data_IF_945414363077
#
_entry.id   IF_945414363077
#
_cell.length_a   1.000
_cell.length_b   1.000
_cell.length_c   1.000
_cell.angle_alpha   90.00
_cell.angle_beta   90.00
_cell.angle_gamma   90.00
#
_symmetry.space_group_name_H-M   'P 1'
#
loop_
_entity.id
_entity.type
_entity.pdbx_description
1 polymer ?
#
# COMPACT_ATOMS: atom_id res chain seq x y z
N UNK A 1 -15.86 -1.39 0.35
CA UNK A 1 -16.89 -1.62 -1.12
C UNK A 1 -16.39 -2.80 -1.39
N UNK A 2 -17.02 -3.83 -2.47
CA UNK A 2 -16.43 -5.23 -2.79
C UNK A 2 -16.32 -4.92 -4.37
N UNK A 3 -14.68 -5.39 -4.44
CA UNK A 3 -13.58 -5.88 -5.60
C UNK A 3 -13.82 -7.54 -5.56
N UNK A 4 -14.25 -7.88 -6.48
CA UNK A 4 -14.27 -9.57 -7.60
C UNK A 4 -12.71 -9.39 -8.79
N UNK A 5 -12.26 -10.38 -8.34
CA UNK A 5 -11.53 -10.87 -10.24
C UNK A 5 -11.42 -12.48 -9.77
N UNK A 6 -11.72 -12.34 -11.10
CA UNK A 6 -12.32 -13.62 -11.36
C UNK A 6 -10.56 -14.24 -12.45
N UNK A 7 -10.44 -15.21 -11.93
CA UNK A 7 -8.87 -15.64 -13.08
C UNK A 7 -9.68 -17.41 -13.47
N UNK A 8 -9.49 -16.96 -14.71
CA UNK A 8 -9.77 -18.06 -15.93
C UNK A 8 -8.92 -18.70 -16.56
N UNK A 9 -8.61 -19.79 -17.31
CA UNK A 9 -7.47 -20.82 -17.29
C UNK A 9 -8.10 -20.89 -19.00
N UNK A 10 -8.68 -19.78 -19.78
CA UNK A 10 -8.66 -20.26 -21.29
C UNK A 10 -9.41 -18.73 -21.46
N UNK A 11 -8.90 -18.41 -22.52
CA UNK A 11 -9.32 -16.65 -23.37
C UNK A 11 -10.35 -17.08 -23.99
N UNK A 12 -11.56 -17.46 -23.39
CA UNK A 12 -12.84 -17.47 -24.27
C UNK A 12 -13.56 -16.44 -23.95
N UNK A 13 -13.52 -15.17 -24.68
CA UNK A 13 -14.03 -14.08 -24.18
C UNK A 13 -15.84 -13.96 -24.36
N UNK A 14 -16.35 -15.14 -24.69
CA UNK A 14 -17.52 -15.40 -25.05
C UNK A 14 -18.13 -15.93 -23.48
N UNK A 15 -17.49 -16.96 -23.07
CA UNK A 15 -17.95 -17.45 -21.90
C UNK A 15 -17.27 -16.91 -20.34
N UNK A 16 -16.65 -15.45 -20.62
CA UNK A 16 -16.03 -14.74 -19.73
C UNK A 16 -16.81 -13.89 -19.81
N UNK A 17 -17.34 -13.25 -20.59
CA UNK A 17 -18.39 -12.13 -20.58
C UNK A 17 -19.60 -12.14 -19.81
N UNK A 18 -20.37 -13.97 -20.86
CA UNK A 18 -21.59 -13.97 -19.87
C UNK A 18 -21.12 -14.52 -18.49
N UNK A 19 -20.44 -15.07 -17.83
CA UNK A 19 -19.82 -15.41 -16.35
C UNK A 19 -20.39 -14.15 -15.44
N UNK A 20 -19.32 -12.75 -16.28
CA UNK A 20 -19.07 -11.79 -15.63
C UNK A 20 -20.57 -10.75 -15.42
N UNK A 21 -20.73 -10.46 -16.58
CA UNK A 21 -22.29 -10.13 -16.61
C UNK A 21 -23.55 -10.71 -15.77
N UNK A 22 -23.44 -12.09 -15.52
CA UNK A 22 -24.16 -12.85 -14.35
C UNK A 22 -23.92 -12.38 -12.96
N UNK A 23 -22.51 -12.44 -12.82
CA UNK A 23 -22.27 -12.25 -11.25
C UNK A 23 -22.51 -10.80 -11.18
N UNK A 24 -22.34 -9.42 -12.32
CA UNK A 24 -22.78 -8.19 -11.96
C UNK A 24 -24.07 -7.95 -11.74
N UNK A 25 -25.29 -8.78 -12.53
CA UNK A 25 -26.31 -9.47 -12.30
C UNK A 25 -27.14 -9.86 -11.50
N UNK A 26 -26.21 -10.54 -10.87
CA UNK A 26 -26.56 -11.29 -9.13
C UNK A 26 -26.18 -10.78 -7.95
N UNK A 27 -24.97 -9.79 -7.90
CA UNK A 27 -24.59 -9.76 -6.58
C UNK A 27 -24.02 -8.12 -6.98
N UNK A 28 -25.07 -6.94 -6.60
CA UNK A 28 -25.02 -5.89 -7.00
C UNK A 28 -24.33 -5.01 -5.96
N UNK A 29 -23.98 -5.83 -4.84
CA UNK A 29 -22.88 -4.92 -4.22
C UNK A 29 -21.42 -5.09 -4.38
N UNK A 30 -21.06 -5.81 -6.06
CA UNK A 30 -19.61 -5.42 -6.42
C UNK A 30 -19.99 -4.13 -7.13
N UNK A 31 -18.63 -3.24 -6.66
CA UNK A 31 -18.80 -1.99 -7.41
C UNK A 31 -17.76 -2.11 -8.24
N UNK A 32 -16.47 -3.00 -8.26
CA UNK A 32 -15.50 -3.19 -8.93
C UNK A 32 -15.50 -4.74 -9.41
N UNK A 33 -15.48 -5.18 -10.76
CA UNK A 33 -15.68 -6.46 -10.83
C UNK A 33 -14.50 -6.48 -12.02
N UNK A 34 -13.28 -7.29 -11.91
CA UNK A 34 -11.96 -7.66 -12.62
C UNK A 34 -12.22 -8.98 -13.04
N UNK A 35 -11.40 -9.30 -14.27
CA UNK A 35 -10.56 -10.54 -14.73
C UNK A 35 -9.18 -10.98 -15.44
N UNK A 36 -8.71 -11.57 -14.84
CA UNK A 36 -7.38 -12.02 -15.53
C UNK A 36 -7.39 -13.42 -16.32
N UNK A 37 -6.92 -13.36 -17.34
CA UNK A 37 -6.37 -14.75 -18.09
C UNK A 37 -5.16 -15.47 -17.89
N UNK A 38 -5.03 -16.42 -17.21
CA UNK A 38 -4.02 -17.06 -16.94
C UNK A 38 -3.86 -18.27 -17.34
N UNK A 39 -3.25 -18.10 -19.06
CA UNK A 39 -3.07 -20.06 -19.97
C UNK A 39 -1.83 -20.29 -19.21
N UNK A 40 -0.75 -19.88 -18.07
CA UNK A 40 0.58 -20.48 -17.70
C UNK A 40 0.17 -22.05 -17.02
N UNK A 41 0.42 -22.90 -17.08
CA UNK A 41 0.43 -23.95 -15.90
C UNK A 41 1.07 -23.94 -14.65
N UNK A 42 0.52 -22.74 -14.35
CA UNK A 42 0.61 -22.44 -12.67
C UNK A 42 -0.41 -21.43 -12.03
N UNK A 43 0.05 -21.06 -10.70
CA UNK A 43 -1.11 -20.46 -9.95
C UNK A 43 -0.57 -18.89 -9.87
N UNK A 44 0.86 -18.02 -10.67
CA UNK A 44 1.09 -17.50 -10.55
C UNK A 44 0.19 -16.09 -11.34
N UNK A 45 -0.10 -14.64 -10.70
CA UNK A 45 -1.45 -13.81 -11.25
C UNK A 45 -0.74 -12.17 -11.21
N UNK A 46 0.53 -12.21 -10.59
CA UNK A 46 1.27 -10.61 -10.50
C UNK A 46 1.47 -10.15 -11.43
N UNK A 47 2.16 -10.74 -12.50
CA UNK A 47 3.26 -10.51 -13.69
C UNK A 47 1.76 -10.41 -14.94
N UNK A 48 0.63 -10.87 -14.34
CA UNK A 48 -0.85 -10.22 -15.82
C UNK A 48 -1.93 -9.28 -14.68
N UNK A 49 -1.88 -8.33 -16.15
CA UNK A 49 -2.84 -7.43 -16.48
C UNK A 49 -4.20 -7.56 -16.05
N UNK A 50 -4.59 -7.22 -14.75
CA UNK A 50 -6.59 -7.46 -14.61
C UNK A 50 -7.21 -6.33 -15.32
N UNK A 51 -8.81 -7.13 -15.83
CA UNK A 51 -8.76 -6.17 -17.11
C UNK A 51 -10.62 -5.41 -16.02
N UNK A 52 -10.16 -4.64 -15.80
CA UNK A 52 -11.61 -4.19 -15.53
C UNK A 52 -13.14 -4.58 -16.38
N UNK A 53 -13.75 -5.13 -15.93
CA UNK A 53 -15.31 -5.47 -16.71
C UNK A 53 -15.71 -4.43 -16.38
N UNK A 54 -16.67 -4.16 -15.18
CA UNK A 54 -17.32 -2.96 -14.65
C UNK A 54 -17.14 -2.35 -13.47
N UNK A 55 -17.75 -1.63 -13.15
CA UNK A 55 -17.85 -0.70 -12.42
C UNK A 55 -16.48 -0.02 -12.24
N UNK A 56 -15.80 0.57 -10.74
CA UNK A 56 -14.57 0.88 -10.66
C UNK A 56 -13.45 -0.19 -10.82
N UNK A 57 -12.33 0.86 -11.22
CA UNK A 57 -10.80 0.32 -10.78
C UNK A 57 -10.23 -0.23 -10.15
N UNK A 58 -11.10 0.08 -8.49
CA UNK A 58 -10.94 0.17 -7.87
C UNK A 58 -11.47 0.20 -6.43
N UNK A 59 -11.46 -0.28 -5.14
CA UNK A 59 -12.51 -0.17 -4.19
C UNK A 59 -11.74 1.15 -3.28
N UNK A 60 -12.70 1.75 -2.35
CA UNK A 60 -11.99 2.40 -1.40
C UNK A 60 -12.29 1.96 0.05
N UNK A 61 -11.40 1.29 0.90
CA UNK A 61 -11.16 0.72 1.96
C UNK A 61 -10.96 1.70 3.37
N UNK A 62 -11.57 2.25 4.43
CA UNK A 62 -11.56 3.14 5.39
C UNK A 62 -11.24 2.74 6.99
N UNK A 63 -9.96 3.39 7.38
CA UNK A 63 -9.77 3.73 8.25
C UNK A 63 -9.74 4.60 9.46
N UNK A 64 -10.20 5.07 10.38
CA UNK A 64 -10.03 5.99 11.36
C UNK A 64 -10.50 7.27 10.53
N UNK A 65 -11.24 7.36 8.93
CA UNK A 65 -12.08 8.09 8.63
C UNK A 65 -10.80 8.59 7.02
N UNK A 66 -9.93 7.86 7.55
CA UNK A 66 -9.05 7.91 6.63
C UNK A 66 -9.30 6.90 5.23
N UNK A 67 -9.27 7.53 3.90
CA UNK A 67 -9.51 6.45 2.79
C UNK A 67 -8.53 5.84 2.01
N UNK A 68 -8.57 4.81 1.54
CA UNK A 68 -6.95 4.42 0.88
C UNK A 68 -8.00 3.68 -0.37
N UNK A 69 -7.63 3.95 -1.60
CA UNK A 69 -7.60 3.33 -2.78
C UNK A 69 -6.83 2.28 -2.92
N UNK A 70 -7.50 1.00 -3.29
CA UNK A 70 -7.47 -0.50 -3.47
C UNK A 70 -7.79 -0.98 -4.85
N UNK A 71 -6.36 -0.91 -5.49
CA UNK A 71 -6.12 -1.29 -6.80
C UNK A 71 -6.23 -3.31 -6.96
N UNK A 72 -6.68 -4.17 -8.02
CA UNK A 72 -6.29 -5.42 -7.77
C UNK A 72 -5.04 -5.67 -7.84
N UNK A 73 -4.24 -4.94 -8.12
CA UNK A 73 -2.35 -5.53 -7.77
C UNK A 73 -2.02 -4.65 -6.42
N UNK A 74 -2.69 -3.62 -6.04
CA UNK A 74 -2.57 -2.96 -5.06
C UNK A 74 -2.12 -4.03 -3.58
N UNK A 75 -1.39 -3.79 -2.85
CA UNK A 75 -1.00 -4.57 -1.51
C UNK A 75 -1.92 -3.90 -0.64
N UNK A 76 -3.01 -4.66 0.32
CA UNK A 76 -3.51 -4.21 1.33
C UNK A 76 -3.48 -5.20 2.90
N UNK A 77 -3.83 -4.83 3.70
CA UNK A 77 -3.99 -5.89 4.61
C UNK A 77 -5.40 -6.52 4.95
N UNK A 78 -4.84 -7.28 4.31
CA UNK A 78 -6.40 -8.48 4.15
C UNK A 78 -7.64 -8.64 5.28
N UNK A 79 -7.47 -8.33 6.27
CA UNK A 79 -8.17 -8.00 7.34
C UNK A 79 -8.06 -6.75 8.07
N UNK A 80 -8.71 -5.66 7.55
CA UNK A 80 -8.91 -4.41 7.79
C UNK A 80 -9.33 -4.01 9.34
N UNK A 81 -10.38 -4.95 9.73
CA UNK A 81 -10.18 -4.76 11.62
C UNK A 81 -9.17 -4.85 12.12
N UNK A 82 -8.37 -5.90 12.29
CA UNK A 82 -6.94 -6.18 12.60
C UNK A 82 -5.79 -5.55 12.13
N UNK A 83 -5.95 -5.20 10.88
CA UNK A 83 -4.98 -3.75 10.51
C UNK A 83 -4.97 -2.71 11.02
N UNK A 84 -6.02 -2.37 11.38
CA UNK A 84 -6.12 -1.08 12.59
C UNK A 84 -5.62 -0.94 13.99
N UNK A 85 -6.20 -2.25 14.64
CA UNK A 85 -5.74 -2.25 15.85
C UNK A 85 -4.09 -2.12 15.91
N UNK A 86 -3.55 -3.29 14.84
CA UNK A 86 -1.87 -3.28 14.47
C UNK A 86 -1.94 -1.92 14.69
N UNK A 87 -1.96 -0.74 13.71
CA UNK A 87 -1.65 0.16 13.67
C UNK A 87 -1.73 0.90 14.43
N UNK A 88 -3.01 0.97 15.34
CA UNK A 88 -3.20 2.04 16.42
C UNK A 88 -2.16 1.63 17.46
N UNK A 89 -1.80 0.02 17.82
CA UNK A 89 -0.95 0.15 19.01
C UNK A 89 0.42 -0.12 18.22
N UNK A 90 1.08 0.11 17.03
CA UNK A 90 1.93 0.77 16.50
C UNK A 90 2.49 2.33 17.10
N UNK A 91 1.73 2.98 15.98
CA UNK A 91 1.17 4.67 16.86
C UNK A 91 1.32 5.08 17.32
N UNK A 92 0.81 4.38 18.87
CA UNK A 92 0.62 4.90 20.22
C UNK A 92 1.75 4.31 20.97
N UNK A 93 2.65 3.33 20.61
CA UNK A 93 4.14 3.02 20.91
C UNK A 93 5.20 3.89 20.22
N UNK A 94 4.90 4.43 19.44
CA UNK A 94 6.09 5.57 18.34
C UNK A 94 5.55 6.74 19.31
N UNK A 95 4.49 7.07 20.20
CA UNK A 95 4.13 8.54 21.03
C UNK A 95 4.78 9.43 20.02
N UNK A 96 3.99 9.48 18.79
CA UNK A 96 4.28 10.45 17.72
C UNK A 96 4.06 12.39 18.42
N UNK A 97 5.02 13.02 18.31
CA UNK A 97 4.96 14.16 18.65
C UNK A 97 4.94 15.37 17.53
N UNK A 98 4.16 16.46 17.61
CA UNK A 98 3.78 17.21 16.30
C UNK A 98 4.82 17.69 15.39
N UNK A 99 6.00 17.69 16.35
CA UNK A 99 7.33 18.27 15.76
C UNK A 99 8.06 17.35 14.78
N UNK A 100 7.70 15.47 15.54
CA UNK A 100 8.89 14.77 14.53
C UNK A 100 8.59 14.67 13.25
N UNK A 101 9.95 14.36 12.83
CA UNK A 101 10.13 13.49 11.35
C UNK A 101 10.01 11.68 11.64
N UNK A 102 8.71 11.08 11.30
CA UNK A 102 8.52 9.73 11.09
C UNK A 102 8.87 9.44 9.79
N UNK A 103 9.57 8.60 10.01
CA UNK A 103 10.24 7.43 8.91
C UNK A 103 9.46 6.38 8.78
N UNK A 104 8.72 6.25 7.96
CA UNK A 104 7.89 4.91 7.33
C UNK A 104 8.68 3.93 5.77
N UNK A 105 9.60 2.87 6.81
CA UNK A 105 9.97 2.74 5.78
C UNK A 105 9.16 0.57 5.59
N UNK A 106 9.32 0.31 4.12
CA UNK A 106 8.64 -0.40 3.50
C UNK A 106 6.71 0.23 3.79
N UNK A 107 6.37 0.89 3.18
CA UNK A 107 5.50 1.97 3.58
C UNK A 107 4.53 1.23 2.38
N UNK A 108 5.17 0.84 1.57
CA UNK A 108 3.96 -0.01 0.47
C UNK A 108 3.02 1.62 0.27
N UNK A 109 1.59 1.32 0.01
CA UNK A 109 0.55 2.04 -0.67
C UNK A 109 0.28 3.05 0.44
N UNK A 110 1.02 3.48 1.55
CA UNK A 110 1.39 4.88 2.30
C UNK A 110 0.07 4.16 3.29
N UNK A 111 0.09 3.28 3.92
CA UNK A 111 -1.52 3.13 5.09
C UNK A 111 -1.04 3.57 6.02
N UNK A 112 -0.08 3.18 6.57
CA UNK A 112 0.97 3.88 7.83
C UNK A 112 1.32 5.14 7.94
N UNK A 113 2.10 5.59 7.15
CA UNK A 113 2.23 7.05 6.66
C UNK A 113 1.35 7.74 6.90
N UNK A 114 0.13 7.93 5.94
CA UNK A 114 -0.83 8.30 6.03
C UNK A 114 -1.53 8.33 7.78
N UNK A 115 -1.44 7.23 7.91
CA UNK A 115 -2.91 6.79 9.35
C UNK A 115 -1.69 7.55 10.34
N UNK A 116 -0.60 8.18 10.54
CA UNK A 116 0.09 8.62 11.32
C UNK A 116 0.43 9.94 11.31
N UNK A 117 0.50 10.66 9.92
CA UNK A 117 0.43 12.08 9.56
C UNK A 117 -0.02 12.98 10.36
N UNK A 118 -1.03 12.88 10.89
CA UNK A 118 -1.80 14.06 11.50
C UNK A 118 -0.54 14.45 12.82
N UNK A 119 0.02 13.27 13.27
CA UNK A 119 0.55 13.21 14.88
C UNK A 119 2.03 13.73 14.55
N UNK A 120 2.62 14.36 13.17
CA UNK A 120 4.25 14.63 13.47
C UNK A 120 4.27 15.33 12.20
N UNK A 121 5.22 16.43 12.19
CA UNK A 121 5.56 17.04 11.20
C UNK A 121 5.11 16.92 9.91
N UNK A 122 6.37 15.51 10.19
CA UNK A 122 6.76 14.99 8.36
C UNK A 122 6.66 13.81 8.60
N UNK A 123 6.29 12.82 7.46
CA UNK A 123 6.38 11.55 7.22
C UNK A 123 7.23 11.00 5.86
N UNK A 124 8.33 10.25 5.66
CA UNK A 124 9.02 10.32 4.87
C UNK A 124 9.06 8.56 4.30
N UNK A 125 8.25 7.85 3.67
CA UNK A 125 8.15 6.41 3.46
C UNK A 125 8.92 6.83 1.82
N UNK A 126 9.40 4.96 1.86
CA UNK A 126 10.49 4.43 1.31
C UNK A 126 9.97 3.19 0.96
N UNK A 127 9.85 2.47 -0.28
CA UNK A 127 9.20 1.20 -0.70
C UNK A 127 9.36 1.11 -2.09
N UNK A 128 9.60 -0.57 -2.42
CA UNK A 128 11.11 -0.29 -3.75
C UNK A 128 10.13 -0.69 -4.44
N UNK A 129 8.53 -0.62 -4.59
CA UNK A 129 7.35 -1.30 -6.36
C UNK A 129 6.63 0.28 -6.45
N UNK A 130 7.50 1.14 -7.32
CA UNK A 130 6.91 2.09 -7.78
C UNK A 130 5.34 2.16 -7.79
N UNK A 131 5.03 1.61 -8.40
CA UNK A 131 3.18 1.75 -8.98
C UNK A 131 2.63 2.15 -7.02
N UNK A 132 3.41 1.02 -5.69
CA UNK A 132 2.85 1.25 -4.43
C UNK A 132 2.82 2.48 -3.93
N UNK A 133 4.15 3.19 -4.57
CA UNK A 133 4.87 4.67 -4.10
C UNK A 133 3.40 5.44 -5.00
N UNK A 134 3.15 5.35 -6.45
CA UNK A 134 2.47 6.13 -6.94
C UNK A 134 0.57 5.98 -6.12
N UNK A 135 0.34 5.09 -5.92
CA UNK A 135 -1.00 4.84 -4.64
C UNK A 135 -1.09 5.35 -3.58
N UNK A 136 0.03 5.50 -2.60
CA UNK A 136 0.59 6.17 -1.60
C UNK A 136 0.13 7.68 -1.89
N UNK A 137 0.90 8.52 -3.49
CA UNK A 137 0.79 9.90 -3.21
C UNK A 137 -0.85 9.65 -3.19
N UNK A 138 -1.86 9.22 -4.46
CA UNK A 138 -2.83 9.39 -4.77
C UNK A 138 -3.82 8.86 -3.26
N UNK A 139 -3.76 7.94 -2.54
CA UNK A 139 -3.99 8.23 -0.77
C UNK A 139 -3.63 9.66 -0.10
N UNK A 140 -2.61 9.62 0.03
CA UNK A 140 -2.27 10.88 0.40
C UNK A 140 -3.12 12.41 -0.21
N UNK A 141 -3.17 12.35 -1.42
CA UNK A 141 -4.16 13.33 -2.05
C UNK A 141 -5.73 12.73 -1.73
N UNK A 142 -6.10 12.17 -1.30
CA UNK A 142 -8.07 11.69 -1.25
C UNK A 142 -7.84 12.04 -0.22
N UNK A 143 -6.90 12.11 0.97
CA UNK A 143 -7.13 12.88 2.58
C UNK A 143 -6.76 13.93 3.07
N UNK A 144 -6.34 15.09 1.39
CA UNK A 144 -5.44 15.93 2.16
C UNK A 144 -4.29 16.19 2.89
N UNK A 145 -3.77 15.09 2.74
CA UNK A 145 -2.36 14.80 3.72
C UNK A 145 -1.13 15.79 2.87
N UNK A 146 -0.68 16.29 3.48
CA UNK A 146 0.69 17.32 2.69
C UNK A 146 1.84 17.06 3.17
N UNK A 147 1.80 16.68 4.53
CA UNK A 147 2.98 16.60 5.06
C UNK A 147 3.56 14.87 5.10
N UNK A 148 3.46 14.38 3.95
CA UNK A 148 4.25 12.60 3.68
C UNK A 148 5.03 13.21 2.11
N UNK A 149 6.00 12.25 2.23
CA UNK A 149 6.79 12.66 0.77
C UNK A 149 6.97 11.33 0.97
N UNK A 150 6.81 10.57 -0.60
CA UNK A 150 7.26 9.27 -1.29
C UNK A 150 8.24 8.97 -2.24
N UNK A 151 9.17 7.94 -1.80
CA UNK A 151 10.28 7.20 -2.21
C UNK A 151 10.38 5.88 -2.98
N UNK A 152 10.52 5.90 -4.26
CA UNK A 152 10.65 4.40 -4.67
C UNK A 152 12.06 4.00 -5.23
N UNK A 153 12.40 2.91 -4.25
CA UNK A 153 13.82 2.78 -4.63
C UNK A 153 14.16 1.24 -3.54
N UNK A 154 15.20 0.42 -4.01
CA UNK A 154 15.72 -0.49 -2.84
C UNK A 154 15.93 0.09 -1.49
N UNK A 155 15.46 -0.50 -0.57
CA UNK A 155 15.77 0.10 0.75
C UNK A 155 17.16 0.56 0.84
N UNK A 156 18.30 -0.38 0.76
CA UNK A 156 19.62 -0.40 0.71
C UNK A 156 20.20 0.70 0.23
N UNK A 157 19.54 0.83 -1.34
CA UNK A 157 19.97 2.22 -1.90
C UNK A 157 19.65 3.58 -1.83
N UNK A 158 18.41 3.67 -1.47
CA UNK A 158 17.77 4.56 -1.12
C UNK A 158 18.51 5.36 0.34
N UNK A 159 18.17 4.67 1.42
CA UNK A 159 18.42 4.72 2.83
C UNK A 159 20.15 5.25 3.19
N UNK A 160 20.79 6.06 2.49
CA UNK A 160 21.70 6.35 3.02
C UNK A 160 21.72 7.69 3.83
N UNK A 161 23.15 8.25 4.32
CA UNK A 161 23.46 9.60 5.24
C UNK A 161 23.06 10.50 4.36
N UNK A 162 23.30 10.67 3.35
CA UNK A 162 22.85 11.62 2.55
C UNK A 162 21.37 11.82 2.54
N UNK A 163 20.55 11.17 1.99
CA UNK A 163 18.89 10.29 2.26
C UNK A 163 18.42 11.41 3.75
N UNK A 164 19.13 10.62 5.03
CA UNK A 164 18.65 11.28 5.84
C UNK A 164 18.97 12.70 6.22
N UNK A 165 19.89 13.20 5.66
CA UNK A 165 20.03 14.59 5.17
C UNK A 165 19.45 15.73 4.51
N UNK A 166 18.92 14.78 3.84
CA UNK A 166 17.57 15.80 2.55
C UNK A 166 16.76 15.37 3.32
N UNK A 167 16.15 14.83 4.07
CA UNK A 167 15.07 14.61 4.43
C UNK A 167 14.74 15.23 6.06
N UNK A 168 16.23 15.70 6.76
CA UNK A 168 15.87 15.69 8.13
C UNK A 168 15.87 13.56 9.02
N UNK A 169 16.99 14.02 9.91
CA UNK A 169 16.81 13.22 11.00
C UNK A 169 15.91 12.53 11.32
N UNK A 170 15.27 11.42 11.03
CA UNK A 170 14.03 10.74 12.31
C UNK A 170 14.07 10.93 13.04
N UNK A 171 12.95 11.34 13.72
CA UNK A 171 12.75 10.92 15.35
C UNK A 171 12.14 9.65 15.93
N UNK A 172 11.49 9.21 14.95
CA UNK A 172 10.52 7.75 15.15
C UNK A 172 10.95 6.74 13.53
N UNK A 173 11.28 5.59 13.49
CA UNK A 173 11.09 4.61 12.42
C UNK A 173 10.17 3.95 12.91
N UNK A 174 8.95 3.43 11.85
CA UNK A 174 8.32 2.61 11.75
C UNK A 174 8.91 1.71 10.51
N UNK A 175 8.65 0.08 10.92
CA UNK A 175 9.13 -0.80 10.20
C UNK A 175 8.28 -2.05 9.51
N UNK A 176 7.94 -2.04 8.59
CA UNK A 176 6.77 -3.46 8.14
C UNK A 176 7.37 -4.28 7.29
N UNK A 177 8.92 -4.62 7.40
CA UNK A 177 9.64 -5.50 6.46
C UNK A 177 9.12 -6.51 6.11
N UNK A 178 9.60 -7.23 4.95
CA UNK A 178 8.90 -8.41 4.64
C UNK A 178 9.39 -9.46 5.27
N UNK A 179 8.87 -10.96 5.18
CA UNK A 179 9.26 -12.19 6.28
C UNK A 179 11.06 -12.64 6.06
N UNK A 180 11.86 -11.72 5.12
CA UNK A 180 12.84 -12.01 4.99
C UNK A 180 13.85 -10.95 6.33
N UNK A 181 12.87 -9.86 7.39
CA UNK A 181 13.53 -9.08 7.91
C UNK A 181 13.98 -7.63 7.03
N UNK A 182 14.87 -6.88 7.90
CA UNK A 182 15.29 -5.52 7.35
C UNK A 182 17.15 -6.14 7.32
N UNK A 183 17.77 -5.60 6.17
CA UNK A 183 18.56 -6.09 5.52
C UNK A 183 20.12 -4.97 6.34
N UNK A 184 21.33 -5.86 6.76
CA UNK A 184 21.80 -5.29 7.84
C UNK A 184 22.44 -3.63 7.49
N UNK A 185 23.34 -3.51 6.03
CA UNK A 185 23.30 -1.82 6.08
C UNK A 185 22.19 -1.03 5.91
N UNK A 186 20.83 -1.37 5.87
CA UNK A 186 19.55 -0.20 6.31
C UNK A 186 19.51 -0.49 7.68
N UNK A 187 19.88 -1.46 8.61
CA UNK A 187 20.11 -1.56 10.32
C UNK A 187 21.41 -0.16 10.74
N UNK A 188 22.73 -0.72 9.46
CA UNK A 188 23.38 0.27 10.37
C UNK A 188 23.58 2.00 10.06
N UNK A 189 22.22 2.05 8.77
CA UNK A 189 21.86 3.41 8.86
C UNK A 189 20.65 3.75 9.67
N UNK A 190 20.03 3.06 10.40
CA UNK A 190 19.21 3.36 11.17
C UNK A 190 20.30 3.44 12.54
N UNK A 191 20.89 2.71 12.79
CA UNK A 191 22.02 3.03 14.29
C UNK A 191 22.33 4.45 14.26
N UNK A 192 22.78 4.69 13.18
CA UNK A 192 23.60 5.89 12.76
C UNK A 192 22.81 6.63 12.83
N UNK A 193 21.77 7.08 12.14
CA UNK A 193 20.31 8.25 12.52
C UNK A 193 19.95 8.44 13.95
N UNK A 194 19.70 6.98 14.96
CA UNK A 194 19.76 6.88 15.90
C UNK A 194 18.43 7.64 16.10
N UNK A 195 17.05 7.54 15.46
CA UNK A 195 15.96 7.81 15.88
C UNK A 195 15.56 8.18 17.01
#
# INVERSE_FOLDING_TARGET
EVMVIVVFGADDRERIGALLDHLAGRFPEITSLFYVVNTKLNDSVGDLDPVCWRGKDHIIEQMEGLRFKVGPKSFYQTNSEQAYELYKVARDFADLQPGDILYDLYTGTGTIANFCASRCRKVVGVEYVPEAIADAKINSELNGIANTVFYAGDMKEVLDDRFVEANGRPDVIILDPPRAGVDEPVIEVILRAAP
#
